data_IF_465137264770
#
_entry.id   IF_465137264770
#
_cell.length_a   1.000
_cell.length_b   1.000
_cell.length_c   1.000
_cell.angle_alpha   90.00
_cell.angle_beta   90.00
_cell.angle_gamma   90.00
#
_symmetry.space_group_name_H-M   'P 1'
#
loop_
_entity.id
_entity.type
_entity.pdbx_description
1 polymer ?
#
# COMPACT_ATOMS: atom_id res chain seq x y z
N UNK A 1 2.77 0.11 4.61
CA UNK A 1 3.39 0.00 5.88
C UNK A 1 3.24 1.29 6.79
N UNK A 2 3.11 2.62 6.55
CA UNK A 2 2.81 3.47 6.70
C UNK A 2 1.41 3.39 7.65
N UNK A 3 0.27 3.17 7.16
CA UNK A 3 -1.18 3.09 8.23
C UNK A 3 -0.88 1.72 8.85
N UNK A 4 0.25 1.14 8.68
CA UNK A 4 0.23 0.17 10.01
C UNK A 4 0.77 0.37 10.90
N UNK A 5 1.84 1.54 10.98
CA UNK A 5 2.91 2.18 11.66
C UNK A 5 1.72 3.20 12.40
N UNK A 6 0.85 4.00 11.67
CA UNK A 6 0.28 4.95 12.49
C UNK A 6 -1.09 4.21 13.52
N UNK A 7 -1.41 2.98 13.08
CA UNK A 7 -2.63 2.17 13.58
C UNK A 7 -1.76 1.98 14.99
N UNK A 8 -0.42 1.16 14.86
CA UNK A 8 0.15 0.52 16.16
C UNK A 8 0.49 2.29 17.30
N UNK A 9 1.13 2.98 16.92
CA UNK A 9 0.93 4.37 17.45
C UNK A 9 -0.09 4.68 18.33
N UNK A 10 -1.32 4.56 17.67
CA UNK A 10 -2.64 4.33 18.24
C UNK A 10 -3.27 3.73 19.41
N UNK A 11 -2.72 2.27 18.88
CA UNK A 11 -3.13 1.11 20.10
C UNK A 11 -3.91 0.35 18.97
N UNK A 12 -4.26 1.11 18.18
CA UNK A 12 -5.43 0.22 17.19
C UNK A 12 -5.11 -1.25 15.93
N UNK A 13 -5.71 -1.61 15.87
CA UNK A 13 -5.77 -2.46 14.49
C UNK A 13 -5.64 -2.41 13.12
N UNK A 14 -4.74 -2.78 12.33
CA UNK A 14 -5.00 -1.95 11.17
C UNK A 14 -6.47 -1.77 10.54
N UNK A 15 -7.71 -2.76 10.95
CA UNK A 15 -8.60 -3.09 10.65
C UNK A 15 -9.46 -1.90 11.08
N UNK A 16 -9.43 -1.49 12.79
CA UNK A 16 -9.88 -0.23 13.61
C UNK A 16 -9.62 0.82 13.04
N UNK A 17 -8.54 1.08 12.50
CA UNK A 17 -7.84 2.20 11.72
C UNK A 17 -8.16 2.72 10.96
N UNK A 18 -8.67 1.30 9.61
CA UNK A 18 -9.17 1.80 8.38
C UNK A 18 -10.55 2.28 9.18
N UNK A 19 -11.41 1.59 10.14
CA UNK A 19 -12.45 2.19 9.87
C UNK A 19 -12.91 3.57 10.29
N UNK A 20 -11.83 3.73 11.37
CA UNK A 20 -11.95 5.20 12.19
C UNK A 20 -11.38 6.19 10.81
N UNK A 21 -10.82 5.84 9.71
CA UNK A 21 -10.34 6.83 8.68
C UNK A 21 -11.58 7.23 7.75
N UNK A 22 -12.99 6.15 8.15
CA UNK A 22 -13.98 6.36 7.27
C UNK A 22 -15.23 7.86 7.96
N UNK A 23 -14.54 7.78 9.00
CA UNK A 23 -14.98 9.41 10.04
C UNK A 23 -13.86 10.11 10.57
N UNK A 24 -12.94 9.95 10.60
CA UNK A 24 -11.89 10.45 10.92
C UNK A 24 -10.64 11.13 10.04
N UNK A 25 -10.82 12.18 9.41
CA UNK A 25 -9.80 12.39 8.26
C UNK A 25 -8.38 12.66 8.84
N UNK A 26 -8.15 13.08 9.97
CA UNK A 26 -6.97 13.00 10.72
C UNK A 26 -6.14 11.91 10.58
N UNK A 27 -6.63 10.70 10.35
CA UNK A 27 -5.70 9.53 10.58
C UNK A 27 -4.95 9.59 9.19
N UNK A 28 -6.08 10.29 7.83
CA UNK A 28 -4.98 9.79 6.62
C UNK A 28 -4.30 11.28 6.50
N UNK A 29 -4.56 12.52 7.14
CA UNK A 29 -3.79 13.73 6.66
C UNK A 29 -2.20 13.87 7.81
N UNK A 30 -2.13 12.89 8.75
CA UNK A 30 -1.32 12.55 9.61
C UNK A 30 0.08 11.73 8.57
N UNK A 31 -0.74 11.17 8.10
CA UNK A 31 -0.07 9.90 7.43
C UNK A 31 0.68 10.78 5.72
N UNK A 32 -0.60 11.44 5.38
CA UNK A 32 0.19 12.48 3.80
C UNK A 32 0.85 13.34 4.04
N UNK A 33 0.87 14.19 4.96
CA UNK A 33 1.32 15.06 5.47
C UNK A 33 2.98 14.49 6.14
N UNK A 34 3.24 13.26 6.79
CA UNK A 34 4.71 12.87 6.52
C UNK A 34 4.79 12.60 5.34
N UNK A 35 4.47 11.77 4.56
CA UNK A 35 4.84 11.53 3.22
C UNK A 35 5.21 12.48 2.33
N UNK A 36 4.77 14.20 2.71
CA UNK A 36 4.66 14.92 1.46
C UNK A 36 5.84 15.73 2.04
N UNK A 37 6.00 16.05 3.15
CA UNK A 37 7.36 16.60 4.38
C UNK A 37 8.59 15.29 3.93
N UNK A 38 8.51 13.84 3.53
CA UNK A 38 9.62 13.21 3.52
C UNK A 38 10.05 13.60 1.77
N UNK A 39 9.16 13.52 1.06
CA UNK A 39 9.41 14.42 -0.44
C UNK A 39 10.26 15.42 -0.60
N UNK A 40 9.85 16.44 0.61
CA UNK A 40 10.28 17.74 0.21
C UNK A 40 11.41 17.30 0.84
N UNK A 41 12.25 16.95 2.61
CA UNK A 41 13.52 17.21 2.93
C UNK A 41 14.36 16.15 2.55
N UNK A 42 14.15 14.58 1.85
CA UNK A 42 14.59 13.87 1.94
C UNK A 42 14.78 13.15 0.16
N UNK A 43 16.19 12.57 0.01
CA UNK A 43 16.06 11.81 -1.48
C UNK A 43 16.79 10.55 -1.17
N UNK A 44 16.74 9.54 -2.17
CA UNK A 44 17.10 8.47 -2.62
C UNK A 44 16.73 7.43 -1.52
N UNK A 45 15.44 7.74 -1.04
CA UNK A 45 14.86 6.68 -0.26
C UNK A 45 13.66 5.71 -1.04
N UNK A 46 12.67 4.84 -0.63
CA UNK A 46 11.73 3.82 -0.64
C UNK A 46 11.15 4.38 -0.05
N UNK A 47 9.22 4.22 -0.33
CA UNK A 47 8.09 4.22 0.60
C UNK A 47 7.67 3.61 -0.05
N UNK A 48 6.96 3.22 0.86
CA UNK A 48 5.40 1.69 0.30
C UNK A 48 4.27 2.25 1.04
N UNK A 49 3.49 2.97 0.03
CA UNK A 49 2.07 3.86 0.32
C UNK A 49 1.27 3.59 -0.47
N UNK A 50 0.17 4.13 -0.71
CA UNK A 50 -0.96 3.87 -1.57
C UNK A 50 -1.39 5.09 -2.54
N UNK A 51 -0.73 6.33 -1.12
CA UNK A 51 -1.18 8.19 -1.54
C UNK A 51 -0.06 8.55 -2.38
N UNK A 52 1.29 7.84 -1.85
CA UNK A 52 2.45 8.40 -2.21
C UNK A 52 3.23 8.71 -3.36
N UNK A 53 2.51 8.35 -4.34
CA UNK A 53 2.55 8.66 -5.79
C UNK A 53 1.76 10.21 -6.41
N UNK A 54 0.60 10.46 -4.99
CA UNK A 54 0.00 11.87 -5.24
C UNK A 54 1.27 13.10 -4.57
N UNK A 55 1.67 12.55 -3.43
CA UNK A 55 1.97 13.40 -2.39
C UNK A 55 3.37 13.42 -2.44
N UNK A 56 4.14 12.84 -3.82
CA UNK A 56 5.50 13.22 -4.17
C UNK A 56 5.85 13.05 -5.37
N UNK A 57 4.89 13.71 -5.80
CA UNK A 57 4.63 14.12 -7.66
C UNK A 57 6.09 13.87 -8.37
N UNK A 58 7.20 13.83 -7.94
CA UNK A 58 8.41 13.65 -8.44
C UNK A 58 9.07 12.33 -8.64
N UNK A 59 8.51 11.30 -7.37
CA UNK A 59 9.13 10.32 -7.21
C UNK A 59 8.60 9.46 -9.11
N UNK A 60 9.57 8.25 -9.06
CA UNK A 60 9.50 6.86 -10.03
C UNK A 60 8.36 6.17 -9.18
N UNK A 61 7.38 6.14 -9.90
CA UNK A 61 5.59 5.10 -9.45
C UNK A 61 5.61 3.97 -10.10
N UNK A 62 6.07 2.73 -9.15
CA UNK A 62 6.11 1.30 -9.79
C UNK A 62 4.66 0.85 -8.71
N UNK A 63 3.49 0.26 -9.62
CA UNK A 63 2.31 -0.27 -8.87
C UNK A 63 2.72 -1.50 -8.89
N UNK A 64 2.75 -2.48 -7.90
CA UNK A 64 2.74 -4.17 -7.76
C UNK A 64 1.52 -4.47 -7.91
N UNK A 65 1.35 -5.21 -9.11
CA UNK A 65 -0.08 -6.08 -9.30
C UNK A 65 0.21 -7.36 -8.66
N UNK A 66 -0.88 -7.99 -8.31
CA UNK A 66 -1.04 -8.99 -8.00
C UNK A 66 -2.80 -9.89 -8.42
N UNK A 67 -2.53 -10.90 -9.08
CA UNK A 67 -3.87 -11.52 -8.89
C UNK A 67 -4.80 -11.70 -7.46
N UNK A 68 -6.01 -11.67 -7.64
CA UNK A 68 -6.40 -11.08 -5.89
C UNK A 68 -6.38 -12.16 -5.21
N UNK A 69 -6.78 -13.62 -5.89
CA UNK A 69 -6.71 -15.04 -4.59
C UNK A 69 -5.23 -15.53 -5.21
N UNK A 70 -4.03 -14.78 -5.45
CA UNK A 70 -2.54 -15.22 -5.23
C UNK A 70 -2.45 -13.82 -3.85
N UNK A 71 -2.89 -12.89 -4.13
CA UNK A 71 -2.49 -12.38 -2.97
C UNK A 71 -3.14 -12.83 -1.65
N UNK A 72 -4.61 -12.78 -1.60
CA UNK A 72 -4.97 -13.42 -0.47
C UNK A 72 -4.15 -14.28 0.24
N UNK A 73 -3.81 -15.39 -0.60
CA UNK A 73 -3.26 -16.70 -0.06
C UNK A 73 -2.03 -16.08 0.55
N UNK A 74 -1.31 -15.58 -0.34
CA UNK A 74 0.17 -15.26 0.24
C UNK A 74 0.11 -14.43 1.64
N UNK A 75 -1.25 -13.40 1.80
CA UNK A 75 -1.21 -12.77 3.08
C UNK A 75 -2.03 -14.35 4.20
N UNK A 76 -2.45 -14.94 3.65
CA UNK A 76 -3.13 -16.08 4.32
C UNK A 76 -1.47 -16.67 5.22
N UNK A 77 -0.96 -17.25 4.33
CA UNK A 77 0.27 -17.88 4.34
C UNK A 77 1.36 -17.21 5.73
N UNK A 78 1.44 -15.94 5.37
CA UNK A 78 1.90 -14.85 6.48
C UNK A 78 1.37 -15.03 7.57
N UNK A 79 0.24 -14.69 7.85
CA UNK A 79 -0.70 -14.79 9.05
C UNK A 79 -0.71 -15.97 9.62
N UNK A 80 -0.28 -17.42 9.00
CA UNK A 80 -0.49 -18.24 10.03
C UNK A 80 0.97 -18.29 10.15
N UNK A 81 2.44 -17.92 9.87
CA UNK A 81 3.82 -18.08 10.26
C UNK A 81 3.88 -16.72 11.15
N UNK A 82 3.23 -15.64 11.35
CA UNK A 82 4.05 -14.55 12.09
C UNK A 82 2.66 -13.69 12.48
N UNK A 83 2.95 -12.96 13.87
CA UNK A 83 1.73 -12.37 14.28
C UNK A 83 2.15 -10.45 13.84
N UNK A 84 3.03 -10.76 12.82
CA UNK A 84 3.52 -9.33 12.54
C UNK A 84 2.44 -8.28 11.77
N UNK A 85 1.40 -9.29 11.33
CA UNK A 85 0.48 -8.44 10.29
C UNK A 85 -1.01 -8.37 11.32
N UNK A 86 -1.31 -7.03 11.88
CA UNK A 86 -1.99 -6.64 12.76
C UNK A 86 -3.40 -6.29 11.86
N UNK A 87 -4.12 -7.48 11.68
CA UNK A 87 -4.82 -7.28 10.50
C UNK A 87 -6.33 -7.63 11.07
N UNK A 88 -6.64 -7.52 12.43
CA UNK A 88 -8.06 -8.08 12.73
C UNK A 88 -7.83 -9.60 12.93
N UNK A 89 -8.56 -10.03 13.46
CA UNK A 89 -8.93 -11.61 14.40
C UNK A 89 -9.94 -12.27 13.48
N UNK A 90 -10.63 -12.17 12.21
CA UNK A 90 -11.33 -12.24 11.62
C UNK A 90 -10.88 -13.16 10.41
N UNK A 91 -9.41 -13.16 9.51
CA UNK A 91 -8.88 -13.85 8.34
C UNK A 91 -8.53 -15.21 8.72
N UNK A 92 -9.58 -15.92 8.94
CA UNK A 92 -9.37 -17.35 9.26
C UNK A 92 -9.39 -18.17 8.20
N UNK A 93 -9.55 -17.89 6.94
CA UNK A 93 -9.31 -18.74 5.49
C UNK A 93 -9.27 -17.40 4.52
N UNK A 94 -8.35 -17.74 3.42
CA UNK A 94 -8.10 -17.18 1.96
C UNK A 94 -9.20 -15.99 1.40
N UNK A 95 -10.70 -16.91 1.86
CA UNK A 95 -11.72 -16.01 1.07
C UNK A 95 -12.39 -14.90 2.22
N UNK A 96 -11.81 -15.10 3.43
CA UNK A 96 -12.00 -13.64 4.41
C UNK A 96 -11.14 -12.84 3.82
N UNK A 97 -9.68 -13.55 3.76
CA UNK A 97 -8.95 -11.84 3.61
C UNK A 97 -8.92 -11.67 2.17
N UNK A 98 -9.55 -12.67 1.36
CA UNK A 98 -9.94 -12.24 -0.19
C UNK A 98 -11.19 -10.71 -0.09
N UNK A 99 -12.01 -10.92 1.42
CA UNK A 99 -13.39 -10.03 0.81
C UNK A 99 -12.56 -8.87 1.80
N UNK A 100 -12.34 -9.25 3.05
CA UNK A 100 -11.36 -8.19 3.31
C UNK A 100 -10.30 -7.08 2.43
N UNK A 101 -9.65 -7.55 1.79
CA UNK A 101 -9.00 -7.14 0.56
C UNK A 101 -10.06 -6.22 -0.27
N UNK A 102 -10.81 -6.54 -0.64
CA UNK A 102 -11.87 -6.08 -1.46
C UNK A 102 -12.46 -4.99 -0.93
N UNK A 103 -12.93 -4.76 0.29
CA UNK A 103 -13.69 -4.08 1.40
C UNK A 103 -12.61 -3.10 1.67
N UNK A 104 -11.24 -3.04 1.63
CA UNK A 104 -10.51 -2.03 2.19
C UNK A 104 -10.03 -1.14 0.52
N UNK A 105 -10.08 -2.05 -0.37
CA UNK A 105 -10.04 -1.19 -1.90
C UNK A 105 -11.40 -0.10 -2.14
N UNK A 106 -12.55 -0.68 -1.62
CA UNK A 106 -13.37 0.21 -1.83
C UNK A 106 -13.75 1.05 -0.87
N UNK A 107 -13.33 0.82 0.29
CA UNK A 107 -13.22 1.94 1.36
C UNK A 107 -12.46 3.07 1.00
N UNK A 108 -10.54 2.38 0.75
CA UNK A 108 -9.84 3.45 0.22
C UNK A 108 -10.28 4.21 -1.22
N UNK A 109 -10.96 3.69 -1.94
CA UNK A 109 -11.46 4.31 -3.16
C UNK A 109 -12.65 5.70 -2.79
N UNK A 110 -12.94 5.46 -2.11
CA UNK A 110 -14.40 6.17 -1.66
C UNK A 110 -14.07 6.83 -0.51
N UNK A 111 -12.70 7.02 0.14
CA UNK A 111 -12.42 8.09 1.24
C UNK A 111 -11.09 8.95 0.11
N UNK A 112 -10.10 8.28 -0.68
CA UNK A 112 -9.50 9.12 -1.69
C UNK A 112 -10.36 9.98 -2.48
N UNK A 113 -11.29 9.48 -2.96
CA UNK A 113 -12.29 10.17 -4.06
C UNK A 113 -12.42 11.33 -3.67
N UNK A 114 -13.11 10.97 -2.15
CA UNK A 114 -14.00 12.11 -0.81
C UNK A 114 -13.04 13.12 -0.48
N UNK A 115 -11.43 12.90 -0.18
CA UNK A 115 -10.76 14.01 0.35
C UNK A 115 -9.66 14.70 -0.66
N UNK A 116 -9.59 13.73 -1.45
CA UNK A 116 -8.00 14.20 -2.49
C UNK A 116 -8.56 14.58 -3.90
N UNK A 117 -9.72 13.84 -4.40
CA UNK A 117 -10.21 13.28 -5.99
C UNK A 117 -9.73 12.60 -6.43
N UNK A 118 -9.15 11.69 -6.08
CA UNK A 118 -7.77 10.65 -6.92
C UNK A 118 -8.68 9.03 -6.56
N UNK A 119 -8.22 7.90 -7.73
CA UNK A 119 -8.55 6.44 -7.36
C UNK A 119 -6.58 6.61 -7.31
N UNK A 120 -6.75 5.83 -5.98
CA UNK A 120 -5.32 4.98 -5.49
C UNK A 120 -5.26 4.38 -6.89
N UNK A 121 -5.68 3.42 -7.02
CA UNK A 121 -5.76 2.35 -7.70
C UNK A 121 -6.27 2.58 -9.13
N UNK A 122 -5.61 3.63 -9.93
CA UNK A 122 -6.01 3.88 -11.47
C UNK A 122 -4.30 3.92 -11.78
N UNK A 123 -4.04 2.89 -12.43
CA UNK A 123 -3.15 2.40 -12.88
C UNK A 123 -2.32 3.80 -13.96
N UNK A 124 -2.75 4.34 -14.31
CA UNK A 124 -2.25 5.44 -15.10
C UNK A 124 -1.58 6.45 -14.72
N UNK A 125 -2.00 6.33 -12.95
CA UNK A 125 -0.82 7.21 -12.06
C UNK A 125 0.67 6.87 -11.99
N UNK A 126 0.80 5.55 -12.66
CA UNK A 126 2.32 5.31 -12.20
C UNK A 126 2.90 5.02 -13.66
N UNK A 127 4.15 4.93 -13.57
CA UNK A 127 4.91 4.99 -14.48
C UNK A 127 5.36 3.92 -14.73
N UNK A 128 5.43 2.69 -14.18
CA UNK A 128 5.50 0.90 -14.13
C UNK A 128 4.76 0.34 -14.00
N UNK A 129 4.06 -0.48 -14.03
CA UNK A 129 3.09 -1.66 -13.63
C UNK A 129 3.99 -2.79 -13.81
N UNK A 130 4.09 -3.66 -12.68
CA UNK A 130 4.89 -4.83 -12.27
C UNK A 130 3.79 -5.99 -11.76
N UNK A 131 3.77 -6.91 -12.46
CA UNK A 131 2.72 -7.93 -12.42
C UNK A 131 3.22 -9.09 -11.65
N UNK A 132 3.28 -9.10 -10.08
CA UNK A 132 4.02 -9.97 -9.35
C UNK A 132 3.21 -11.72 -9.11
N UNK A 133 2.18 -11.95 -9.80
CA UNK A 133 0.87 -13.11 -9.57
C UNK A 133 2.17 -14.48 -10.10
N UNK A 134 2.86 -14.13 -10.65
CA UNK A 134 4.00 -15.82 -11.00
C UNK A 134 4.98 -15.49 -10.16
N UNK A 135 5.67 -14.68 -9.72
CA UNK A 135 7.22 -14.40 -9.03
C UNK A 135 7.28 -14.36 -7.27
N UNK A 136 8.13 -14.95 -7.29
CA UNK A 136 8.43 -15.17 -5.73
C UNK A 136 9.17 -13.70 -5.62
N UNK A 137 9.00 -13.41 -4.19
CA UNK A 137 10.11 -12.38 -3.53
C UNK A 137 11.17 -12.19 -4.41
N UNK A 138 12.38 -12.71 -4.11
CA UNK A 138 13.59 -12.30 -5.02
C UNK A 138 13.43 -12.14 -6.30
N UNK A 139 12.52 -12.10 -7.08
CA UNK A 139 12.36 -12.52 -8.57
C UNK A 139 11.47 -10.72 -8.53
N UNK A 140 10.85 -10.27 -7.83
CA UNK A 140 9.80 -9.23 -7.52
C UNK A 140 11.45 -8.31 -7.46
N UNK A 141 11.70 -8.48 -6.16
CA UNK A 141 13.08 -7.14 -5.81
C UNK A 141 13.75 -6.97 -7.32
N UNK A 142 14.16 -8.13 -8.03
CA UNK A 142 15.16 -8.23 -9.09
C UNK A 142 14.08 -6.96 -9.95
N UNK A 143 13.48 -7.84 -10.35
CA UNK A 143 12.63 -7.02 -11.68
C UNK A 143 12.36 -5.43 -11.15
N UNK A 144 12.01 -4.87 -9.64
CA UNK A 144 12.10 -3.58 -9.39
C UNK A 144 13.44 -2.92 -9.51
N UNK A 145 14.68 -3.48 -8.61
CA UNK A 145 15.90 -3.21 -9.17
C UNK A 145 16.55 -3.03 -10.51
N UNK A 146 16.48 -4.08 -11.20
CA UNK A 146 15.96 -3.72 -12.71
C UNK A 146 15.33 -2.53 -13.47
N UNK A 147 14.19 -1.87 -13.11
CA UNK A 147 13.55 -0.84 -13.41
C UNK A 147 13.62 0.45 -12.83
N UNK A 148 14.68 0.36 -11.12
CA UNK A 148 15.29 1.58 -10.63
C UNK A 148 16.36 2.29 -11.51
N UNK A 149 17.16 0.77 -11.58
CA UNK A 149 18.27 1.46 -12.55
C UNK A 149 18.19 1.66 -13.48
N UNK A 150 17.35 1.33 -14.60
CA UNK A 150 17.18 1.90 -16.13
C UNK A 150 16.86 3.14 -15.69
N UNK A 151 15.96 3.67 -14.48
CA UNK A 151 15.08 4.97 -14.61
C UNK A 151 16.68 5.90 -14.12
N UNK A 152 17.60 5.42 -13.25
CA UNK A 152 18.65 6.25 -12.83
C UNK A 152 19.88 6.36 -14.09
N UNK A 153 19.82 5.86 -14.56
CA UNK A 153 20.80 5.53 -15.78
C UNK A 153 20.16 6.79 -17.18
N UNK A 154 19.15 7.07 -17.74
CA UNK A 154 18.57 7.97 -17.89
C UNK A 154 18.58 9.52 -18.02
N UNK A 155 18.27 9.41 -16.40
CA UNK A 155 18.76 11.02 -15.97
C UNK A 155 20.13 11.52 -16.06
#
# INVERSE_FOLDING_TARGET
QLRRQAAKRRGLTLEEYNQLALTDITTDLEVDEYQAQLGREQDNFIIDGRTSWHFIPHSYKIFLNVEPLVGAQRIFQDLQQSDERNEGDHLDSVEAVMANNYQRVANDRQRYQQYFHIDAYDLANYDEVVDTTDLNLEQVVAVVNRLVHQKLNQE
#
